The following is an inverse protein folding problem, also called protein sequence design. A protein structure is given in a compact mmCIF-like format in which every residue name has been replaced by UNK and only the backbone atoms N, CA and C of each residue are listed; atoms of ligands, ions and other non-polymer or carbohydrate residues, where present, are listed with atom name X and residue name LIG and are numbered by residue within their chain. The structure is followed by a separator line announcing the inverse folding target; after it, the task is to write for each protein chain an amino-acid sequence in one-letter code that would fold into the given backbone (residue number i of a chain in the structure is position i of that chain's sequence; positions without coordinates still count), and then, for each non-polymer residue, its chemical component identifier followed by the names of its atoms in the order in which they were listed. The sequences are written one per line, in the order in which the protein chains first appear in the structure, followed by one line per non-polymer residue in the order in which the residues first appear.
data_IF_045899275594
#
_entry.id   IF_045899275594
#
_cell.length_a   1.000
_cell.length_b   1.000
_cell.length_c   1.000
_cell.angle_alpha   90.00
_cell.angle_beta   90.00
_cell.angle_gamma   90.00
#
_symmetry.space_group_name_H-M   'P 1'
#
loop_
_entity.id
_entity.type
_entity.pdbx_description
1 polymer ?
#
# COMPACT_ATOMS: atom_id res chain seq x y z
N UNK A 1 -5.43 57.06 -9.03
CA UNK A 1 -3.80 56.95 -9.60
C UNK A 1 -3.01 57.48 -8.55
N UNK A 2 -2.54 56.65 -7.58
CA UNK A 2 -1.64 56.99 -6.53
C UNK A 2 -0.19 57.82 -6.43
N UNK A 3 0.03 59.08 -6.63
CA UNK A 3 1.04 59.73 -6.70
C UNK A 3 2.18 58.91 -5.82
N UNK A 4 3.68 58.76 -6.88
CA UNK A 4 4.41 57.64 -5.94
C UNK A 4 4.72 58.65 -4.75
N UNK A 5 4.37 58.08 -3.64
CA UNK A 5 5.28 58.42 -2.44
C UNK A 5 6.39 58.99 -2.02
N UNK A 6 6.63 60.49 -1.84
CA UNK A 6 8.13 60.84 -1.63
C UNK A 6 8.94 60.27 -1.05
N UNK A 7 10.48 59.76 -1.71
CA UNK A 7 11.17 59.69 -1.03
C UNK A 7 11.41 59.70 0.90
N UNK A 8 10.87 60.44 1.31
CA UNK A 8 10.48 60.71 2.75
C UNK A 8 9.96 60.09 3.08
N UNK A 9 9.14 60.26 2.79
CA UNK A 9 7.56 59.30 3.04
C UNK A 9 7.59 57.23 3.01
N UNK A 10 8.59 56.84 1.82
CA UNK A 10 9.13 55.69 2.22
C UNK A 10 10.15 55.51 2.79
N UNK A 11 11.01 56.52 3.78
CA UNK A 11 11.70 56.37 4.31
C UNK A 11 11.41 56.22 6.10
N UNK A 12 10.23 57.00 6.39
CA UNK A 12 9.21 57.26 7.22
C UNK A 12 9.01 56.11 7.78
N UNK A 13 8.41 55.60 6.84
CA UNK A 13 7.63 53.85 6.70
C UNK A 13 8.33 52.67 6.74
N UNK A 14 9.31 52.95 6.81
CA UNK A 14 10.52 52.24 6.68
C UNK A 14 10.74 52.10 8.49
N UNK A 15 11.20 53.37 8.66
CA UNK A 15 11.55 53.48 10.39
C UNK A 15 10.51 52.85 11.15
N UNK A 16 9.07 53.28 10.92
CA UNK A 16 8.25 53.17 11.63
C UNK A 16 7.50 51.41 11.72
N UNK A 17 8.10 50.62 10.62
CA UNK A 17 8.27 49.37 10.42
C UNK A 17 8.98 48.61 10.80
N UNK A 18 10.73 49.19 11.23
CA UNK A 18 11.29 48.53 12.29
C UNK A 18 11.24 48.27 13.43
N UNK A 19 10.73 49.69 13.66
CA UNK A 19 10.48 49.74 15.39
C UNK A 19 9.16 49.04 15.56
N UNK A 20 8.07 49.02 14.68
CA UNK A 20 7.19 47.96 15.13
C UNK A 20 7.40 46.64 15.75
N UNK A 21 8.43 46.45 14.32
CA UNK A 21 8.96 44.63 14.33
C UNK A 21 10.06 44.80 15.90
N UNK A 22 10.51 45.86 16.27
CA UNK A 22 11.24 45.30 17.56
C UNK A 22 10.52 45.64 18.58
N UNK A 23 9.47 46.02 18.48
CA UNK A 23 8.34 46.31 19.77
C UNK A 23 7.86 44.88 19.94
N UNK A 24 7.07 44.56 18.97
CA UNK A 24 6.53 42.96 18.54
C UNK A 24 7.65 41.79 19.29
N UNK A 25 8.88 42.19 18.68
CA UNK A 25 9.72 40.90 19.42
C UNK A 25 9.94 41.39 21.08
N UNK A 26 9.88 42.84 21.48
CA UNK A 26 9.44 43.03 22.88
C UNK A 26 9.02 42.44 23.88
N UNK A 27 7.65 42.91 23.02
CA UNK A 27 6.30 42.33 23.92
C UNK A 27 6.14 40.69 24.18
N UNK A 28 6.81 39.52 22.80
CA UNK A 28 6.56 38.42 22.88
C UNK A 28 8.05 38.32 23.85
N UNK A 29 8.78 38.34 24.24
CA UNK A 29 10.08 38.46 24.82
C UNK A 29 9.04 38.04 26.38
N UNK A 30 8.45 39.61 26.90
CA UNK A 30 7.88 40.00 28.36
C UNK A 30 6.82 38.94 28.33
N UNK A 31 6.18 38.24 26.88
CA UNK A 31 5.26 37.03 27.59
C UNK A 31 3.59 37.41 27.02
N UNK A 32 3.33 38.79 26.62
CA UNK A 32 2.15 39.53 25.65
C UNK A 32 1.59 38.36 24.31
N UNK A 33 2.56 37.96 23.65
CA UNK A 33 2.25 37.50 22.42
C UNK A 33 2.24 36.04 22.36
N UNK A 34 2.43 35.24 23.54
CA UNK A 34 2.66 33.64 23.18
C UNK A 34 2.41 32.81 22.09
N UNK A 35 1.44 33.07 21.70
CA UNK A 35 0.62 32.33 20.52
C UNK A 35 1.12 32.85 18.98
N UNK A 36 1.73 34.25 19.06
CA UNK A 36 2.07 34.50 17.61
C UNK A 36 3.21 33.73 17.24
N UNK A 37 3.12 33.47 15.67
CA UNK A 37 4.36 32.71 15.56
C UNK A 37 5.04 33.77 14.74
N UNK A 38 6.26 33.68 15.23
CA UNK A 38 7.50 35.12 15.05
C UNK A 38 8.64 34.11 13.84
N UNK A 39 9.62 35.27 12.78
CA UNK A 39 10.46 34.53 12.06
C UNK A 39 11.92 34.04 13.13
N UNK A 40 12.06 33.31 12.17
CA UNK A 40 13.58 33.30 12.90
C UNK A 40 15.00 33.39 12.59
N UNK A 41 14.52 34.65 11.85
CA UNK A 41 16.01 35.07 11.02
C UNK A 41 15.56 36.66 10.76
N UNK A 42 16.48 37.57 10.61
CA UNK A 42 16.32 38.93 10.01
C UNK A 42 15.59 38.57 8.59
N UNK A 43 16.28 38.03 7.58
CA UNK A 43 15.64 37.93 6.38
C UNK A 43 14.39 37.31 5.82
N UNK A 44 13.89 36.44 7.15
CA UNK A 44 12.20 35.85 7.28
C UNK A 44 11.89 37.09 7.83
N UNK A 45 12.20 37.67 8.88
CA UNK A 45 11.58 39.08 9.67
C UNK A 45 11.55 40.50 8.93
N UNK A 46 12.71 40.87 7.61
CA UNK A 46 11.99 41.53 6.79
C UNK A 46 11.32 41.33 5.63
N UNK A 47 10.77 40.35 5.77
CA UNK A 47 9.79 39.44 4.42
C UNK A 47 8.00 39.52 5.32
N UNK A 48 8.31 39.17 6.36
CA UNK A 48 7.19 39.01 7.29
C UNK A 48 6.25 39.77 7.35
N UNK A 49 4.48 39.23 7.21
CA UNK A 49 4.11 40.07 7.02
C UNK A 49 2.57 39.84 8.32
N UNK A 50 2.25 40.83 8.79
CA UNK A 50 0.72 40.46 10.13
C UNK A 50 -0.08 41.53 9.92
N UNK A 51 -1.05 41.66 9.57
CA UNK A 51 -2.25 42.04 9.18
C UNK A 51 -2.52 42.84 10.96
N UNK A 52 -3.02 41.89 10.94
CA UNK A 52 -3.32 42.39 12.66
C UNK A 52 -2.31 43.46 13.56
N UNK A 53 -1.09 43.45 13.30
CA UNK A 53 -0.32 44.05 14.21
C UNK A 53 0.35 45.03 13.10
N UNK A 54 0.05 45.70 11.84
CA UNK A 54 -0.17 46.53 11.06
C UNK A 54 1.44 46.01 10.32
N UNK A 55 2.32 44.91 10.46
CA UNK A 55 3.44 45.22 10.02
C UNK A 55 3.38 44.58 8.17
N UNK A 56 4.18 45.30 7.67
CA UNK A 56 3.99 45.05 6.09
C UNK A 56 5.65 45.01 6.08
N UNK A 57 5.35 44.02 4.30
CA UNK A 57 7.00 43.59 3.80
C UNK A 57 7.93 45.10 3.75
N UNK A 58 9.58 44.47 4.01
CA UNK A 58 10.41 45.82 3.95
C UNK A 58 10.67 45.39 2.50
N UNK A 59 10.96 46.25 1.77
CA UNK A 59 10.81 45.69 -0.20
C UNK A 59 12.32 45.48 -0.30
N UNK A 60 13.44 46.39 0.36
CA UNK A 60 15.03 46.63 0.13
C UNK A 60 15.59 45.66 0.79
N UNK A 61 16.33 44.69 0.75
CA UNK A 61 17.07 44.19 1.62
C UNK A 61 18.43 44.97 2.10
N UNK A 62 18.71 45.75 1.33
CA UNK A 62 19.72 47.11 1.80
C UNK A 62 19.13 47.86 2.73
N UNK A 63 17.41 48.29 3.08
CA UNK A 63 16.93 49.01 3.67
C UNK A 63 16.86 48.16 5.27
N UNK A 64 17.14 46.87 5.29
CA UNK A 64 16.75 45.90 6.52
C UNK A 64 18.27 45.15 7.09
N UNK A 65 19.72 46.24 7.32
CA UNK A 65 20.32 45.54 7.77
C UNK A 65 20.93 46.21 9.29
N UNK A 66 22.16 45.55 9.61
CA UNK A 66 22.73 45.82 10.44
C UNK A 66 23.97 47.10 10.89
N UNK A 67 24.01 47.48 9.31
CA UNK A 67 25.02 48.34 9.13
C UNK A 67 24.38 49.42 8.40
N UNK A 68 23.25 49.46 8.52
CA UNK A 68 22.08 50.73 8.14
C UNK A 68 23.24 52.37 9.43
N UNK A 69 23.11 53.35 8.45
CA UNK A 69 23.42 54.51 8.99
C UNK A 69 22.39 55.36 10.34
N UNK A 70 20.86 54.94 9.92
CA UNK A 70 20.03 55.15 10.52
C UNK A 70 19.13 53.74 11.41
N UNK A 71 18.57 53.04 11.23
CA UNK A 71 18.01 51.96 11.67
C UNK A 71 19.29 50.78 11.88
N UNK A 72 20.59 50.94 11.28
CA UNK A 72 21.32 49.76 11.96
C UNK A 72 20.81 48.96 13.26
N UNK A 73 21.25 50.01 14.29
CA UNK A 73 21.07 49.73 15.45
C UNK A 73 19.97 49.30 15.98
N UNK A 74 18.72 49.70 15.17
CA UNK A 74 17.36 48.83 16.14
C UNK A 74 17.33 47.38 15.41
N UNK A 75 17.74 47.33 13.98
CA UNK A 75 17.70 46.10 13.66
C UNK A 75 19.16 44.59 14.11
N UNK A 76 19.91 45.49 14.63
CA UNK A 76 21.00 44.91 15.36
C UNK A 76 20.36 44.48 16.41
N UNK A 77 19.56 45.09 17.20
CA UNK A 77 18.65 44.80 18.82
C UNK A 77 17.61 43.97 17.85
N UNK A 78 17.15 43.66 16.69
CA UNK A 78 15.79 42.86 16.42
C UNK A 78 16.80 41.33 16.53
N UNK A 79 18.12 41.48 15.82
CA UNK A 79 18.45 40.08 15.55
C UNK A 79 19.25 39.53 16.80
N UNK A 80 19.52 40.63 18.04
CA UNK A 80 19.28 39.50 19.24
C UNK A 80 18.04 38.97 19.85
N UNK A 81 16.86 39.75 19.62
CA UNK A 81 16.10 39.27 20.24
C UNK A 81 15.27 38.43 20.08
N UNK A 82 15.38 37.83 17.89
CA UNK A 82 15.55 36.37 17.88
C UNK A 82 16.68 35.52 18.09
N UNK A 83 17.60 35.90 18.48
CA UNK A 83 18.64 34.58 19.28
C UNK A 83 18.13 34.07 20.55
N UNK A 84 17.74 35.37 21.07
CA UNK A 84 16.81 35.06 22.66
C UNK A 84 16.16 34.17 22.52
N UNK A 85 14.62 34.02 21.60
CA UNK A 85 13.36 33.26 21.32
C UNK A 85 14.10 31.95 20.75
N UNK A 86 15.00 32.04 19.89
CA UNK A 86 15.74 30.74 19.58
C UNK A 86 15.96 29.63 20.88
N UNK A 87 16.92 30.59 22.19
CA UNK A 87 17.45 29.73 23.00
C UNK A 87 16.07 29.20 23.76
N UNK A 88 15.61 30.19 24.01
CA UNK A 88 14.29 29.81 24.81
C UNK A 88 13.62 28.29 24.39
N UNK A 89 13.77 28.56 22.91
CA UNK A 89 12.66 27.55 21.98
C UNK A 89 13.45 26.14 22.24
N UNK A 90 14.89 26.13 22.95
CA UNK A 90 15.85 24.81 22.69
C UNK A 90 14.94 23.96 23.19
N UNK A 91 14.79 22.53 22.77
CA UNK A 91 14.54 21.41 23.56
C UNK A 91 15.58 21.06 24.72
N UNK A 92 15.16 20.90 26.15
CA UNK A 92 17.02 20.29 26.74
C UNK A 92 17.37 19.22 25.99
N UNK A 93 18.66 19.25 25.81
CA UNK A 93 19.23 18.04 25.62
C UNK A 93 19.70 17.21 25.95
N UNK A 94 18.69 15.87 26.05
CA UNK A 94 18.69 14.57 26.61
C UNK A 94 20.36 14.36 26.86
N UNK A 95 20.66 14.08 28.04
CA UNK A 95 22.18 13.55 28.55
C UNK A 95 22.42 12.39 27.56
N UNK A 96 24.00 12.66 26.74
CA UNK A 96 24.59 11.70 26.54
C UNK A 96 24.09 10.13 26.79
N UNK A 97 24.47 9.70 27.70
CA UNK A 97 24.18 8.48 28.24
C UNK A 97 22.36 7.60 28.44
N UNK A 98 21.65 8.77 28.52
CA UNK A 98 19.87 8.10 28.20
C UNK A 98 20.23 8.23 26.75
N UNK A 99 20.87 8.53 25.68
CA UNK A 99 20.97 8.49 24.19
C UNK A 99 21.73 7.09 24.56
N UNK A 100 22.58 6.62 24.94
CA UNK A 100 23.31 5.93 24.78
C UNK A 100 22.35 4.56 25.10
N UNK A 101 22.04 4.37 26.49
CA UNK A 101 20.86 3.49 26.84
C UNK A 101 19.51 3.01 25.98
N UNK A 102 19.43 4.32 25.35
CA UNK A 102 17.58 4.37 24.56
C UNK A 102 18.25 3.81 22.85
N UNK A 103 19.44 3.23 22.76
CA UNK A 103 20.25 3.22 21.65
C UNK A 103 20.08 1.84 21.28
N UNK A 104 20.96 1.10 22.40
CA UNK A 104 20.99 0.24 23.11
C UNK A 104 20.44 -0.69 23.10
N UNK A 105 19.23 0.19 23.46
CA UNK A 105 17.47 -0.98 24.10
C UNK A 105 16.92 -1.14 22.51
N UNK A 106 17.53 -0.07 21.78
CA UNK A 106 16.54 -0.40 20.19
C UNK A 106 17.35 -1.06 19.57
N UNK A 107 18.61 -1.12 19.36
CA UNK A 107 19.71 -1.99 19.06
C UNK A 107 19.05 -3.40 19.17
N UNK A 108 19.08 -3.78 20.69
CA UNK A 108 18.64 -5.61 20.91
C UNK A 108 17.47 -5.36 20.66
N UNK A 109 16.45 -4.61 20.38
CA UNK A 109 14.86 -5.09 19.61
C UNK A 109 14.73 -5.19 18.42
N UNK A 110 15.50 -4.58 17.65
CA UNK A 110 15.55 -5.01 16.20
C UNK A 110 16.53 -6.06 16.19
N UNK A 111 17.86 -6.52 16.57
CA UNK A 111 18.39 -7.98 16.43
C UNK A 111 17.24 -9.15 16.67
N UNK A 112 16.59 -9.04 17.69
CA UNK A 112 15.59 -9.72 17.77
C UNK A 112 14.42 -10.34 17.02
N UNK A 113 14.26 -8.72 16.81
CA UNK A 113 12.98 -8.46 15.61
C UNK A 113 13.25 -8.94 14.38
N UNK A 114 14.80 -9.01 13.67
CA UNK A 114 15.74 -9.41 12.71
C UNK A 114 15.51 -11.10 12.63
N UNK A 115 16.35 -11.51 14.03
CA UNK A 115 16.08 -13.31 13.93
C UNK A 115 14.69 -13.96 14.09
N UNK A 116 13.84 -13.57 14.43
CA UNK A 116 12.53 -13.52 14.69
C UNK A 116 11.91 -13.89 12.76
N UNK A 117 12.34 -13.10 12.44
CA UNK A 117 11.98 -13.08 10.58
C UNK A 117 12.88 -13.85 9.96
N UNK A 118 14.01 -13.95 10.30
CA UNK A 118 14.81 -14.98 9.70
C UNK A 118 14.49 -16.48 10.15
N UNK A 119 13.68 -17.00 11.40
CA UNK A 119 13.59 -18.02 11.96
C UNK A 119 12.31 -18.52 11.03
N UNK A 120 11.10 -17.27 11.22
CA UNK A 120 9.89 -17.53 9.97
C UNK A 120 10.29 -17.39 8.89
N UNK A 121 11.09 -17.16 7.86
CA UNK A 121 11.46 -17.44 6.93
C UNK A 121 11.75 -18.63 6.65
N UNK A 122 12.69 -19.16 7.09
CA UNK A 122 13.00 -20.51 7.01
C UNK A 122 11.93 -21.22 7.28
N UNK A 123 11.25 -21.67 8.10
CA UNK A 123 9.84 -21.98 8.50
C UNK A 123 9.25 -22.05 7.04
N UNK A 124 8.76 -20.76 6.75
CA UNK A 124 7.83 -20.76 5.34
C UNK A 124 7.81 -20.79 3.57
N UNK A 125 9.74 -20.87 3.94
CA UNK A 125 10.23 -21.78 2.49
C UNK A 125 10.25 -23.25 2.58
N UNK A 126 10.14 -23.88 4.29
CA UNK A 126 10.38 -25.35 4.12
C UNK A 126 8.58 -25.96 3.74
N UNK A 127 7.67 -24.91 4.65
CA UNK A 127 6.34 -25.20 4.11
C UNK A 127 5.97 -25.30 2.92
N UNK A 128 6.64 -24.50 2.08
CA UNK A 128 6.13 -24.04 0.84
C UNK A 128 6.76 -25.29 -0.08
N UNK A 129 8.12 -25.79 0.24
CA UNK A 129 8.50 -26.53 -0.27
C UNK A 129 7.92 -28.10 -0.03
N UNK A 130 6.97 -28.66 1.16
CA UNK A 130 6.47 -29.80 1.34
C UNK A 130 5.06 -29.55 0.40
N UNK A 131 4.34 -27.61 0.38
CA UNK A 131 3.33 -28.04 -0.33
C UNK A 131 3.14 -28.25 -1.62
N UNK A 132 4.30 -27.59 -2.54
CA UNK A 132 4.81 -28.19 -3.65
C UNK A 132 4.64 -29.77 -3.96
N UNK A 133 5.10 -30.50 -3.44
CA UNK A 133 5.80 -31.56 -3.24
C UNK A 133 4.39 -32.33 -3.28
N UNK A 134 3.80 -32.01 -1.94
CA UNK A 134 1.94 -32.30 -2.24
C UNK A 134 1.36 -32.34 -3.54
N UNK A 135 1.43 -30.89 -3.55
CA UNK A 135 0.75 -31.04 -4.97
C UNK A 135 1.00 -31.53 -6.31
N UNK A 136 2.01 -31.84 -6.31
CA UNK A 136 3.07 -32.94 -7.46
C UNK A 136 2.48 -33.99 -7.61
N UNK A 137 2.62 -34.60 -6.15
CA UNK A 137 1.87 -35.81 -5.98
C UNK A 137 0.34 -36.21 -6.30
N UNK A 138 -0.28 -34.79 -5.46
CA UNK A 138 -1.88 -35.05 -5.63
C UNK A 138 -2.31 -34.59 -7.47
N UNK A 139 -1.58 -34.28 -8.12
CA UNK A 139 -1.74 -33.58 -9.44
C UNK A 139 -1.39 -35.41 -9.98
N UNK A 140 -0.07 -35.86 -9.95
CA UNK A 140 0.13 -37.10 -10.75
C UNK A 140 -0.67 -38.71 -10.18
N UNK A 141 -1.54 -38.37 -9.19
CA UNK A 141 -2.13 -39.04 -8.70
C UNK A 141 -4.00 -38.91 -9.28
N UNK A 142 -4.36 -37.35 -9.48
CA UNK A 142 -5.27 -37.09 -11.05
C UNK A 142 -5.20 -37.60 -12.08
N UNK A 143 -3.79 -37.43 -12.21
CA UNK A 143 -3.89 -37.95 -13.75
C UNK A 143 -3.98 -39.37 -13.64
N UNK A 144 -3.54 -40.14 -12.93
CA UNK A 144 -3.53 -41.79 -12.98
C UNK A 144 -4.79 -42.14 -12.89
N UNK A 145 -5.85 -41.28 -12.01
CA UNK A 145 -7.24 -41.80 -11.77
C UNK A 145 -7.99 -41.31 -13.20
N UNK A 146 -7.68 -40.55 -13.88
CA UNK A 146 -8.23 -39.87 -14.92
C UNK A 146 -7.94 -40.73 -15.94
N UNK A 147 -6.93 -41.74 -16.06
CA UNK A 147 -6.44 -42.64 -17.07
C UNK A 147 -7.07 -44.01 -16.70
N UNK A 148 -7.30 -44.31 -15.39
CA UNK A 148 -8.07 -45.60 -15.43
C UNK A 148 -9.33 -45.40 -15.51
N UNK A 149 -9.89 -44.43 -15.44
CA UNK A 149 -11.71 -43.82 -15.67
C UNK A 149 -11.97 -43.40 -17.26
N UNK A 150 -10.69 -43.54 -18.17
CA UNK A 150 -10.75 -43.62 -20.07
C UNK A 150 -10.65 -45.45 -20.06
N UNK A 151 -9.72 -45.32 -19.07
CA UNK A 151 -9.61 -46.98 -19.78
C UNK A 151 -11.00 -47.85 -19.12
N UNK A 152 -11.54 -47.97 -18.30
CA UNK A 152 -12.51 -48.50 -18.05
C UNK A 152 -14.16 -47.90 -18.65
N UNK A 153 -13.65 -46.74 -19.08
CA UNK A 153 -14.74 -46.31 -19.94
C UNK A 153 -15.14 -46.55 -21.57
N UNK A 154 -13.85 -47.05 -21.51
CA UNK A 154 -13.32 -47.72 -23.19
C UNK A 154 -13.86 -49.20 -23.26
N UNK A 155 -13.38 -49.94 -21.87
CA UNK A 155 -13.67 -51.40 -22.03
C UNK A 155 -15.42 -51.82 -21.62
N UNK A 156 -16.08 -50.81 -21.03
CA UNK A 156 -17.62 -50.53 -20.92
C UNK A 156 -18.37 -50.44 -22.44
N UNK A 157 -17.16 -49.39 -22.89
CA UNK A 157 -18.06 -49.33 -23.92
C UNK A 157 -18.05 -50.61 -25.14
N UNK A 158 -17.14 -50.87 -25.34
CA UNK A 158 -16.34 -52.41 -26.12
C UNK A 158 -17.70 -53.66 -25.65
N UNK A 159 -17.30 -54.13 -24.30
CA UNK A 159 -18.67 -54.21 -23.74
C UNK A 159 -20.41 -54.12 -24.05
N UNK A 160 -20.47 -52.68 -24.09
CA UNK A 160 -21.86 -52.66 -24.50
C UNK A 160 -21.96 -52.84 -26.08
N UNK A 161 -21.31 -52.39 -26.95
CA UNK A 161 -21.33 -52.75 -27.98
C UNK A 161 -21.27 -54.44 -28.72
N UNK A 162 -20.82 -55.37 -27.37
CA UNK A 162 -20.73 -56.43 -27.79
C UNK A 162 -22.29 -56.95 -27.40
N UNK A 163 -23.01 -56.59 -26.63
CA UNK A 163 -23.87 -57.17 -26.07
C UNK A 163 -25.38 -57.00 -27.14
N UNK A 164 -24.71 -55.68 -28.18
CA UNK A 164 -26.09 -55.26 -28.82
C UNK A 164 -25.81 -56.13 -29.94
N UNK A 165 -24.74 -56.10 -30.51
CA UNK A 165 -24.23 -57.43 -31.70
C UNK A 165 -24.79 -58.70 -31.13
N UNK A 166 -24.67 -59.32 -29.79
CA UNK A 166 -25.11 -60.99 -29.49
C UNK A 166 -26.54 -60.63 -29.00
N UNK A 167 -27.39 -59.60 -29.48
CA UNK A 167 -28.96 -59.48 -29.02
C UNK A 167 -29.05 -59.35 -30.59
N UNK A 168 -28.76 -58.66 -31.34
CA UNK A 168 -29.17 -58.67 -32.77
C UNK A 168 -28.87 -59.65 -33.60
N UNK A 169 -27.39 -60.68 -33.23
CA UNK A 169 -27.90 -62.36 -33.85
C UNK A 169 -28.43 -62.92 -33.03
N UNK A 170 -28.98 -62.60 -31.74
CA UNK A 170 -30.30 -63.51 -31.31
C UNK A 170 -31.34 -63.66 -31.63
N UNK A 171 -31.50 -62.62 -32.37
CA UNK A 171 -33.19 -62.17 -32.56
C UNK A 171 -32.80 -62.45 -34.17
N UNK A 172 -31.64 -62.77 -34.60
CA UNK A 172 -31.82 -63.33 -36.11
C UNK A 172 -32.12 -64.95 -35.86
N UNK A 173 -31.63 -65.64 -34.94
CA UNK A 173 -32.09 -66.81 -34.50
C UNK A 173 -33.53 -67.14 -34.04
N UNK A 174 -34.24 -66.58 -33.15
CA UNK A 174 -35.50 -66.37 -33.77
C UNK A 174 -36.40 -66.68 -34.32
N UNK A 175 -35.94 -65.37 -35.45
CA UNK A 175 -36.65 -65.26 -36.27
C UNK A 175 -36.77 -66.44 -37.88
N UNK A 176 -35.82 -66.94 -37.48
CA UNK A 176 -34.73 -68.59 -38.39
C UNK A 176 -35.71 -69.58 -37.91
N UNK A 177 -36.00 -69.78 -36.45
CA UNK A 177 -36.56 -70.88 -36.26
C UNK A 177 -38.39 -71.11 -36.33
N UNK A 178 -38.53 -69.58 -36.25
CA UNK A 178 -40.49 -69.34 -37.34
C UNK A 178 -40.61 -69.64 -38.78
N UNK A 179 -39.04 -70.19 -39.77
CA UNK A 179 -39.82 -70.71 -40.72
C UNK A 179 -39.67 -72.09 -41.26
N UNK A 180 -40.81 -71.50 -41.79
CA UNK A 180 -42.34 -73.27 -41.87
C UNK A 180 -41.31 -74.46 -41.85
N UNK A 181 -41.47 -74.91 -41.24
CA UNK A 181 -41.55 -76.93 -41.08
C UNK A 181 -42.65 -76.78 -41.31
N UNK A 182 -42.81 -77.66 -42.63
CA UNK A 182 -43.22 -78.25 -43.70
C UNK A 182 -44.37 -79.40 -43.18
N UNK A 183 -46.05 -78.59 -42.55
CA UNK A 183 -46.95 -79.24 -42.32
C UNK A 183 -47.31 -80.58 -43.33
N UNK A 184 -47.01 -81.53 -42.91
CA UNK A 184 -47.06 -82.84 -43.60
C UNK A 184 -48.48 -83.26 -43.21
N UNK A 185 -49.57 -83.03 -44.11
CA UNK A 185 -50.89 -83.34 -43.83
C UNK A 185 -51.14 -84.62 -44.60
N UNK A 186 -51.15 -85.76 -43.58
CA UNK A 186 -51.29 -87.19 -43.75
C UNK A 186 -52.92 -87.29 -44.01
N UNK A 187 -53.28 -87.09 -45.36
CA UNK A 187 -54.67 -87.09 -45.93
C UNK A 187 -55.21 -88.52 -45.15
N UNK A 188 -56.37 -88.42 -44.64
CA UNK A 188 -57.18 -89.43 -43.73
C UNK A 188 -57.93 -90.20 -45.17
N UNK A 189 -57.25 -91.05 -46.09
CA UNK A 189 -57.94 -91.63 -47.29
C UNK A 189 -59.25 -92.57 -46.39
N UNK A 190 -60.82 -91.67 -46.88
CA UNK A 190 -62.06 -92.42 -46.79
C UNK A 190 -62.04 -93.23 -47.95
N UNK A 191 -62.46 -94.39 -47.78
CA UNK A 191 -62.94 -95.92 -48.85
C UNK A 191 -63.71 -96.60 -48.06
N UNK A 192 -64.73 -96.42 -47.46
CA UNK A 192 -65.70 -97.75 -47.32
C UNK A 192 -65.96 -98.14 -49.10
N UNK A 193 -66.05 -99.96 -48.98
CA UNK A 193 -66.56 -100.42 -49.68
C UNK A 193 -66.88 -101.66 -48.98
N UNK A 194 -67.54 -102.47 -49.01
CA UNK A 194 -68.55 -103.71 -49.27
C UNK A 194 -67.80 -104.80 -47.92
#
# INVERSE_FOLDING_TARGET
MNSPASNEDKAKKLAEQIELRLRVLNEKIIGEHTELEIPTSLTKMRNWVCDELGIEKIGSPSSFVTSHKEHGRKVKKIANYLEKLKKQNKPPKKPREQKLTELKAKNKELNESLTNAANQYVQYSQETKRLKEELILSSSKVEGLTEELDETLSELQIARDEIILLRKKLAQYENRKASKVTKVEFGKGGNNAN
#
